data_IF_048993376493
#
_entry.id   IF_048993376493
#
_cell.length_a   1.000
_cell.length_b   1.000
_cell.length_c   1.000
_cell.angle_alpha   90.00
_cell.angle_beta   90.00
_cell.angle_gamma   90.00
#
_symmetry.space_group_name_H-M   'P 1'
#
loop_
_entity.id
_entity.type
_entity.pdbx_description
1 polymer ?
#
# COMPACT_ATOMS: atom_id res chain seq x y z
N UNK A 1 -1.14 85.56 17.61
CA UNK A 1 -2.18 84.71 17.02
C UNK A 1 -1.49 83.43 16.70
N UNK A 2 -2.09 82.51 16.93
CA UNK A 2 -2.07 81.56 16.86
C UNK A 2 -3.05 80.57 15.64
N UNK A 3 -2.85 80.25 14.81
CA UNK A 3 -3.54 79.33 13.68
C UNK A 3 -3.84 78.04 14.54
N UNK A 4 -5.15 77.72 14.45
CA UNK A 4 -5.17 76.12 14.24
C UNK A 4 -5.25 75.52 13.10
N UNK A 5 -4.51 74.19 13.65
CA UNK A 5 -3.90 73.08 12.34
C UNK A 5 -4.92 71.97 12.43
N UNK A 6 -5.69 71.76 11.42
CA UNK A 6 -6.63 70.37 11.14
C UNK A 6 -6.06 69.41 10.40
N UNK A 7 -5.93 68.34 11.94
CA UNK A 7 -5.07 66.72 11.61
C UNK A 7 -6.12 66.11 10.80
N UNK A 8 -6.25 65.90 9.91
CA UNK A 8 -6.90 64.31 9.11
C UNK A 8 -6.95 63.38 9.84
N UNK A 9 -8.02 62.81 10.31
CA UNK A 9 -7.84 61.34 11.07
C UNK A 9 -8.76 60.90 10.50
N UNK A 10 -7.82 60.10 9.71
CA UNK A 10 -8.28 58.77 8.92
C UNK A 10 -8.88 57.52 9.58
N UNK A 11 -10.16 57.33 9.93
CA UNK A 11 -10.58 56.57 10.80
C UNK A 11 -10.58 54.80 9.91
N UNK A 12 -10.01 54.78 11.19
CA UNK A 12 -9.36 53.36 10.98
C UNK A 12 -10.87 52.17 10.89
N UNK A 13 -11.19 51.97 10.33
CA UNK A 13 -12.95 50.86 9.97
C UNK A 13 -12.64 49.81 10.82
N UNK A 14 -13.06 49.28 11.77
CA UNK A 14 -13.12 48.19 12.27
C UNK A 14 -14.06 47.06 11.30
N UNK A 15 -13.92 45.95 11.61
CA UNK A 15 -14.61 44.81 10.83
C UNK A 15 -15.39 44.60 12.07
N UNK A 16 -16.93 44.35 11.24
CA UNK A 16 -18.57 43.74 12.26
C UNK A 16 -18.42 42.85 13.03
N UNK A 17 -18.97 42.29 13.80
CA UNK A 17 -19.60 41.54 14.40
C UNK A 17 -20.33 40.45 12.73
N UNK A 18 -21.07 41.04 12.17
CA UNK A 18 -21.86 40.23 11.05
C UNK A 18 -20.64 39.87 10.02
N UNK A 19 -19.69 40.52 9.77
CA UNK A 19 -18.90 40.23 9.13
C UNK A 19 -17.98 39.01 9.47
N UNK A 20 -17.65 39.24 10.74
CA UNK A 20 -17.03 37.70 11.42
C UNK A 20 -17.61 36.70 11.51
N UNK A 21 -19.30 36.71 11.64
CA UNK A 21 -19.92 35.61 11.67
C UNK A 21 -20.73 34.82 10.21
N UNK A 22 -20.38 35.71 9.24
CA UNK A 22 -20.52 35.32 7.76
C UNK A 22 -19.31 34.87 7.42
N UNK A 23 -18.24 34.84 7.88
CA UNK A 23 -16.81 34.38 7.41
C UNK A 23 -16.74 32.67 8.38
N UNK A 24 -17.05 33.01 9.59
CA UNK A 24 -16.82 31.19 10.54
C UNK A 24 -18.37 29.97 9.77
N UNK A 25 -19.56 31.16 9.44
CA UNK A 25 -20.43 30.53 8.87
C UNK A 25 -19.99 29.72 7.87
N UNK A 26 -18.91 30.31 6.39
CA UNK A 26 -18.85 29.83 5.11
C UNK A 26 -17.47 28.11 5.78
N UNK A 27 -16.65 28.89 6.65
CA UNK A 27 -15.92 27.66 7.09
C UNK A 27 -16.51 26.75 7.39
N UNK A 28 -17.33 26.69 8.28
CA UNK A 28 -17.69 25.56 8.51
C UNK A 28 -18.30 24.87 7.98
N UNK A 29 -19.11 25.61 6.46
CA UNK A 29 -19.64 24.74 5.82
C UNK A 29 -18.52 24.24 4.72
N UNK A 30 -17.55 25.11 3.87
CA UNK A 30 -16.27 24.33 3.46
C UNK A 30 -15.78 23.64 4.51
N UNK A 31 -15.04 23.20 5.08
CA UNK A 31 -14.84 22.35 6.17
C UNK A 31 -15.55 21.02 6.41
N UNK A 32 -17.05 21.03 6.45
CA UNK A 32 -17.87 19.89 6.48
C UNK A 32 -17.97 19.02 4.96
N UNK A 33 -17.78 19.46 4.10
CA UNK A 33 -17.66 19.38 2.61
C UNK A 33 -16.72 18.53 2.16
N UNK A 34 -15.35 19.29 2.99
CA UNK A 34 -13.84 18.55 2.79
C UNK A 34 -13.94 17.55 3.39
N UNK A 35 -13.97 17.45 4.78
CA UNK A 35 -13.91 16.30 5.84
C UNK A 35 -14.74 15.07 5.19
N UNK A 36 -16.48 15.20 4.29
CA UNK A 36 -16.94 14.39 3.90
C UNK A 36 -16.29 13.82 2.57
N UNK A 37 -15.80 14.04 1.42
CA UNK A 37 -15.28 13.87 0.21
C UNK A 37 -13.83 12.97 0.48
N UNK A 38 -13.03 13.02 1.68
CA UNK A 38 -11.93 12.61 1.79
C UNK A 38 -11.91 11.23 1.80
N UNK A 39 -13.12 10.19 2.53
CA UNK A 39 -12.96 8.88 2.67
C UNK A 39 -12.83 8.38 1.11
N UNK A 40 -13.98 9.07 -0.10
CA UNK A 40 -13.74 8.27 -0.65
C UNK A 40 -12.42 8.64 -2.45
N UNK A 41 -12.10 9.52 -1.78
CA UNK A 41 -10.25 9.79 -2.59
C UNK A 41 -9.69 8.99 -1.49
N UNK A 42 -9.73 8.62 -0.94
CA UNK A 42 -8.73 7.35 0.05
C UNK A 42 -8.84 6.02 -0.91
N UNK A 43 -10.32 5.85 -0.69
CA UNK A 43 -10.69 4.33 -0.95
C UNK A 43 -9.90 4.41 -2.89
N UNK A 44 -10.38 5.76 -3.46
CA UNK A 44 -10.00 5.37 -4.93
C UNK A 44 -8.11 5.56 -5.01
N UNK A 45 -7.43 6.25 -4.60
CA UNK A 45 -6.13 6.29 -4.37
C UNK A 45 -5.89 4.99 -3.80
N UNK A 46 -6.53 4.30 -3.06
CA UNK A 46 -6.31 2.80 -2.19
C UNK A 46 -5.94 1.67 -3.57
N UNK A 47 -7.25 1.59 -4.33
CA UNK A 47 -7.88 0.95 -5.57
C UNK A 47 -5.97 1.08 -6.58
N UNK A 48 -5.99 2.04 -6.82
CA UNK A 48 -5.21 2.32 -7.56
C UNK A 48 -3.67 2.14 -7.61
N UNK A 49 -3.43 1.99 -6.37
CA UNK A 49 -2.10 1.40 -5.25
C UNK A 49 -2.00 0.21 -5.49
N UNK A 50 -3.17 -0.42 -5.19
CA UNK A 50 -3.19 -2.13 -5.49
C UNK A 50 -2.84 -2.63 -6.51
N UNK A 51 -3.34 -1.84 -7.54
CA UNK A 51 -3.46 -2.10 -8.65
C UNK A 51 -1.60 -2.01 -9.13
N UNK A 52 -0.92 -0.69 -8.83
CA UNK A 52 0.21 -0.58 -8.89
C UNK A 52 1.09 -2.18 -7.99
N UNK A 53 1.30 -2.44 -7.00
CA UNK A 53 1.33 -3.53 -6.11
C UNK A 53 1.09 -4.52 -7.17
N UNK A 54 0.26 -5.05 -7.75
CA UNK A 54 -0.67 -6.07 -8.60
C UNK A 54 0.91 -6.35 -9.38
N UNK A 55 0.17 -5.32 -10.25
CA UNK A 55 1.28 -5.35 -11.68
C UNK A 55 2.61 -5.36 -11.22
N UNK A 56 3.59 -4.76 -10.17
CA UNK A 56 4.53 -4.84 -9.51
C UNK A 56 5.33 -6.53 -9.21
N UNK A 57 4.19 -7.14 -8.54
CA UNK A 57 3.75 -8.40 -8.33
C UNK A 57 3.79 -9.18 -9.56
N UNK A 58 3.28 -9.29 -10.45
CA UNK A 58 3.08 -9.98 -11.54
C UNK A 58 4.11 -9.61 -12.54
N UNK A 59 5.31 -8.61 -12.86
CA UNK A 59 6.62 -8.75 -13.21
C UNK A 59 7.81 -9.34 -12.36
N UNK A 60 7.36 -9.49 -11.09
CA UNK A 60 7.84 -10.26 -9.85
C UNK A 60 8.00 -11.69 -10.07
N UNK A 61 7.39 -12.05 -10.45
CA UNK A 61 6.37 -13.68 -10.79
C UNK A 61 6.84 -13.67 -12.35
N UNK A 62 6.90 -12.80 -12.87
CA UNK A 62 7.58 -13.21 -14.35
C UNK A 62 8.79 -13.53 -14.46
N UNK A 63 9.64 -12.85 -13.44
CA UNK A 63 11.21 -12.99 -13.65
C UNK A 63 11.57 -13.91 -13.04
N UNK A 64 10.66 -14.50 -11.89
CA UNK A 64 10.71 -15.43 -11.12
C UNK A 64 10.58 -16.53 -12.21
N UNK A 65 9.74 -17.20 -12.76
CA UNK A 65 9.43 -18.12 -13.62
C UNK A 65 10.72 -18.09 -15.17
N UNK A 66 10.63 -16.77 -15.44
CA UNK A 66 12.39 -16.60 -16.20
C UNK A 66 13.64 -17.03 -15.41
N UNK A 67 13.63 -16.97 -14.77
CA UNK A 67 14.89 -18.18 -13.60
C UNK A 67 14.71 -19.17 -13.17
N UNK A 68 13.53 -19.56 -12.94
CA UNK A 68 13.44 -21.22 -11.52
C UNK A 68 12.64 -22.11 -13.37
N UNK A 69 11.83 -21.79 -13.99
CA UNK A 69 11.24 -22.12 -14.77
C UNK A 69 10.02 -22.57 -14.63
N UNK A 70 9.72 -21.99 -13.14
CA UNK A 70 7.99 -22.36 -13.06
C UNK A 70 7.56 -21.12 -12.07
N UNK A 71 6.28 -20.73 -11.74
CA UNK A 71 6.11 -20.07 -10.27
C UNK A 71 6.03 -20.82 -9.57
N UNK A 72 5.73 -19.81 -8.37
CA UNK A 72 6.38 -20.33 -7.11
C UNK A 72 5.10 -21.30 -6.44
N UNK A 73 5.32 -22.66 -6.35
CA UNK A 73 4.29 -23.62 -5.83
C UNK A 73 4.11 -22.90 -4.62
N UNK A 74 3.33 -22.49 -4.01
CA UNK A 74 3.25 -22.14 -2.16
C UNK A 74 1.79 -22.96 -2.07
N UNK A 75 2.01 -23.81 -0.99
CA UNK A 75 0.85 -24.44 -0.14
C UNK A 75 0.27 -23.67 0.76
N UNK A 76 0.24 -22.77 1.35
CA UNK A 76 -0.20 -21.40 1.64
C UNK A 76 -0.35 -20.31 1.12
N UNK A 77 -1.71 -20.03 0.66
CA UNK A 77 -2.40 -19.02 0.40
C UNK A 77 -2.04 -17.22 0.99
N UNK A 78 -1.08 -17.39 1.53
CA UNK A 78 -0.33 -16.68 2.93
C UNK A 78 0.60 -15.61 1.79
N UNK A 79 0.66 -14.32 2.14
CA UNK A 79 1.16 -13.29 1.23
C UNK A 79 2.69 -13.16 2.09
N UNK A 80 3.11 -13.92 3.29
CA UNK A 80 4.20 -14.18 3.74
C UNK A 80 5.18 -15.08 2.78
N UNK A 81 4.74 -15.91 2.13
CA UNK A 81 5.62 -17.09 1.36
C UNK A 81 5.85 -16.62 0.24
N UNK A 82 4.91 -15.96 -0.40
CA UNK A 82 4.78 -14.69 -1.66
C UNK A 82 6.41 -13.73 -1.63
N UNK A 83 5.94 -13.20 -0.51
CA UNK A 83 7.40 -12.64 0.46
C UNK A 83 8.64 -12.76 -0.30
N UNK A 84 8.77 -14.04 0.84
CA UNK A 84 10.10 -14.93 1.06
C UNK A 84 10.63 -14.72 -0.38
N UNK A 85 9.85 -15.68 -1.28
CA UNK A 85 9.99 -15.82 -2.81
C UNK A 85 10.71 -14.77 -3.35
N UNK A 86 10.09 -13.67 -3.46
CA UNK A 86 10.05 -12.75 -4.73
C UNK A 86 10.96 -11.19 -4.16
N UNK A 87 11.50 -11.39 -2.71
CA UNK A 87 11.98 -10.48 -1.54
C UNK A 87 13.53 -11.47 -1.84
N UNK A 88 13.46 -12.43 -2.02
CA UNK A 88 14.46 -13.07 -1.22
C UNK A 88 15.28 -13.54 0.18
N UNK A 89 14.32 -13.19 1.10
CA UNK A 89 14.30 -13.37 2.19
C UNK A 89 13.63 -14.68 2.74
N UNK A 90 14.69 -15.63 3.89
CA UNK A 90 14.28 -17.03 4.16
C UNK A 90 14.12 -17.47 2.86
N UNK A 91 14.71 -17.55 2.19
CA UNK A 91 14.92 -18.98 1.03
C UNK A 91 16.53 -19.07 0.26
N UNK A 92 16.59 -20.45 -0.12
CA UNK A 92 18.09 -20.86 -0.62
C UNK A 92 18.56 -19.67 -1.58
N UNK A 93 19.35 -20.01 -2.35
CA UNK A 93 20.21 -19.86 -3.38
C UNK A 93 19.64 -19.92 -4.88
N UNK A 94 18.36 -21.49 -4.47
CA UNK A 94 17.54 -21.52 -5.53
C UNK A 94 16.17 -21.02 -5.74
N UNK A 95 16.05 -20.05 -4.53
CA UNK A 95 14.87 -19.48 -3.94
C UNK A 95 13.38 -20.19 -4.21
N UNK A 96 13.91 -21.72 -4.22
CA UNK A 96 12.49 -22.41 -4.20
C UNK A 96 12.63 -22.41 -2.34
N UNK A 97 11.12 -22.65 -2.28
CA UNK A 97 10.35 -22.47 -0.79
C UNK A 97 10.08 -24.51 -0.15
N UNK A 98 10.14 -24.76 0.78
CA UNK A 98 10.34 -25.87 1.30
C UNK A 98 11.25 -26.75 1.04
N UNK A 99 12.68 -26.04 0.90
CA UNK A 99 13.69 -27.41 0.81
C UNK A 99 14.74 -26.78 2.27
N UNK A 100 15.68 -27.60 2.02
CA UNK A 100 16.52 -28.01 3.38
C UNK A 100 17.44 -26.52 4.01
N UNK A 101 17.73 -25.47 2.54
CA UNK A 101 17.99 -24.74 3.09
C UNK A 101 17.75 -23.28 3.17
N UNK A 102 16.41 -23.22 3.07
CA UNK A 102 15.07 -22.62 3.71
C UNK A 102 15.76 -21.79 5.11
N UNK A 103 15.36 -20.21 5.39
CA UNK A 103 15.97 -19.95 6.63
C UNK A 103 14.95 -18.92 6.80
N UNK A 104 14.61 -18.26 8.37
CA UNK A 104 13.77 -17.44 9.06
C UNK A 104 13.37 -16.36 8.48
N UNK A 105 12.37 -15.75 7.63
CA UNK A 105 12.99 -14.63 7.33
C UNK A 105 13.29 -13.49 8.27
N UNK A 106 14.18 -12.50 7.95
CA UNK A 106 14.83 -11.44 9.11
C UNK A 106 14.54 -9.56 8.81
N UNK A 107 13.61 -9.84 7.19
CA UNK A 107 13.60 -8.94 6.28
C UNK A 107 14.51 -8.20 5.75
N UNK A 108 15.41 -8.81 5.12
CA UNK A 108 16.68 -8.66 4.50
C UNK A 108 16.90 -9.96 3.27
N UNK A 109 17.10 -9.66 2.12
CA UNK A 109 18.07 -11.05 1.24
C UNK A 109 19.25 -11.87 1.09
N UNK A 110 18.90 -13.12 1.63
CA UNK A 110 19.52 -14.38 2.07
C UNK A 110 20.96 -14.21 0.94
N UNK A 111 22.21 -14.27 1.45
CA UNK A 111 22.83 -14.81 0.77
C UNK A 111 22.92 -15.55 -0.66
N UNK A 112 23.09 -15.34 -1.85
CA UNK A 112 22.74 -15.92 -3.21
C UNK A 112 21.43 -16.11 -3.75
N UNK A 113 20.18 -15.38 -2.53
CA UNK A 113 18.62 -15.36 -2.91
C UNK A 113 18.95 -14.12 -4.18
N UNK A 114 17.89 -14.15 -4.95
CA UNK A 114 17.58 -13.45 -5.65
C UNK A 114 16.44 -12.20 -5.92
N UNK A 115 16.75 -11.32 -5.92
CA UNK A 115 15.55 -10.02 -5.48
C UNK A 115 14.75 -10.12 -6.98
N UNK A 116 13.67 -10.73 -6.81
CA UNK A 116 12.85 -10.25 -7.86
C UNK A 116 12.20 -8.82 -8.15
N UNK A 117 11.35 -8.43 -6.79
CA UNK A 117 10.64 -7.68 -5.94
C UNK A 117 11.81 -6.51 -5.36
N UNK A 118 12.50 -5.58 -5.51
CA UNK A 118 13.14 -4.90 -4.84
C UNK A 118 12.62 -4.06 -3.87
N UNK A 119 10.74 -3.44 -4.16
CA UNK A 119 9.95 -2.63 -3.53
C UNK A 119 9.48 -3.01 -2.32
N UNK A 120 9.75 -4.70 -2.26
CA UNK A 120 9.15 -5.60 -0.93
C UNK A 120 9.90 -4.98 0.12
N UNK A 121 11.18 -4.47 -0.17
CA UNK A 121 12.15 -4.14 1.38
C UNK A 121 11.37 -3.63 2.51
N UNK A 122 11.09 -4.25 3.46
CA UNK A 122 10.19 -4.16 5.09
C UNK A 122 10.82 -2.80 5.51
N UNK A 123 12.49 -2.56 5.47
CA UNK A 123 12.83 -0.41 5.89
C UNK A 123 12.42 0.03 4.81
N UNK A 124 12.72 0.10 3.85
CA UNK A 124 12.15 1.35 2.67
C UNK A 124 10.59 1.33 2.45
N UNK A 125 9.75 0.11 2.48
CA UNK A 125 8.44 -0.16 2.26
C UNK A 125 7.84 0.75 1.71
N UNK A 126 8.36 1.20 0.48
CA UNK A 126 7.44 2.70 -0.34
C UNK A 126 6.29 2.45 -0.51
N UNK A 127 5.87 1.29 -1.12
CA UNK A 127 4.78 0.67 -1.62
C UNK A 127 3.64 0.14 -0.16
N UNK A 128 4.03 0.22 0.63
CA UNK A 128 3.63 -0.13 1.74
C UNK A 128 3.22 -1.56 1.78
N UNK A 129 4.05 -2.39 1.10
CA UNK A 129 3.67 -3.63 0.83
C UNK A 129 4.11 -4.50 1.35
N UNK A 130 4.34 -4.51 2.57
CA UNK A 130 5.20 -5.32 3.85
C UNK A 130 4.43 -4.91 5.05
N UNK A 131 4.12 -5.78 6.53
CA UNK A 131 3.50 -5.45 7.49
C UNK A 131 4.39 -5.61 8.38
N UNK A 132 5.65 -5.33 8.72
CA UNK A 132 6.70 -5.58 10.14
C UNK A 132 5.57 -5.64 11.00
N UNK A 133 6.69 -6.93 11.73
CA UNK A 133 6.20 -7.90 13.40
C UNK A 133 7.33 -7.04 14.38
N UNK A 134 7.08 -6.21 15.12
CA UNK A 134 7.99 -6.06 16.41
C UNK A 134 8.86 -5.12 15.66
N UNK A 135 9.74 -4.91 16.70
CA UNK A 135 11.43 -4.12 16.76
C UNK A 135 12.09 -4.11 15.45
N UNK A 136 12.48 -5.29 14.78
CA UNK A 136 13.27 -5.29 13.45
C UNK A 136 12.80 -5.53 12.43
N UNK A 137 11.56 -4.69 12.09
CA UNK A 137 11.04 -4.93 11.60
C UNK A 137 10.72 -5.84 10.29
N UNK A 138 10.50 -7.29 10.89
CA UNK A 138 10.33 -8.56 10.46
C UNK A 138 9.66 -8.58 9.93
N UNK A 139 9.11 -9.31 8.42
CA UNK A 139 7.87 -9.29 7.29
C UNK A 139 6.99 -10.25 7.85
N UNK A 140 5.44 -9.60 8.45
CA UNK A 140 4.77 -10.70 8.91
C UNK A 140 3.79 -11.08 7.63
N UNK A 141 3.31 -10.05 6.99
CA UNK A 141 2.60 -10.34 5.47
C UNK A 141 3.12 -9.29 4.78
N UNK A 142 2.44 -9.55 3.55
CA UNK A 142 2.65 -8.83 2.48
C UNK A 142 1.41 -8.54 2.18
N UNK A 143 0.99 -7.20 2.56
CA UNK A 143 -0.23 -6.58 2.30
C UNK A 143 -0.69 -5.23 0.93
N UNK A 144 -1.77 -5.46 0.35
CA UNK A 144 -2.21 -4.44 0.05
C UNK A 144 -2.46 -2.94 0.05
N UNK A 145 -2.88 -2.49 -0.13
CA UNK A 145 -3.13 -0.34 -0.27
C UNK A 145 -4.00 -0.19 1.27
N UNK A 146 -5.20 -0.93 1.20
CA UNK A 146 -5.98 -1.27 2.58
C UNK A 146 -5.42 -2.23 3.70
N UNK A 147 -4.09 -2.70 3.37
CA UNK A 147 -3.18 -3.47 4.68
C UNK A 147 -4.24 -4.75 4.80
N UNK A 148 -4.77 -5.67 4.27
CA UNK A 148 -4.56 -6.78 3.80
C UNK A 148 -4.24 -7.61 3.15
N UNK A 149 -3.62 -8.91 3.57
CA UNK A 149 -2.67 -9.89 3.05
C UNK A 149 -3.07 -10.01 1.35
N UNK A 150 -2.36 -10.06 0.60
CA UNK A 150 -2.35 -10.55 -0.60
C UNK A 150 -2.94 -12.08 -0.56
N UNK A 151 -3.44 -12.77 -1.26
CA UNK A 151 -3.70 -14.28 -1.66
C UNK A 151 -3.24 -14.89 -3.04
N UNK A 152 -2.13 -15.27 -2.85
CA UNK A 152 -1.78 -15.89 -4.00
C UNK A 152 -2.02 -17.98 -4.05
N UNK A 153 -1.54 -18.28 -5.39
CA UNK A 153 -2.12 -19.44 -5.91
C UNK A 153 -1.47 -19.85 -6.85
N UNK A 154 0.29 -20.20 -7.00
CA UNK A 154 0.49 -21.02 -8.31
C UNK A 154 0.25 -22.70 -8.73
N UNK A 155 0.27 -22.31 -9.94
CA UNK A 155 0.81 -23.68 -11.19
C UNK A 155 -0.46 -24.50 -10.64
N UNK A 156 -0.46 -25.82 -9.95
CA UNK A 156 -1.67 -26.19 -9.46
C UNK A 156 -2.60 -25.81 -8.86
N UNK A 157 -2.00 -25.35 -7.99
CA UNK A 157 -2.48 -25.01 -6.54
C UNK A 157 -3.95 -23.37 -7.29
N UNK A 158 -3.52 -22.68 -9.09
CA UNK A 158 -4.14 -21.70 -9.46
C UNK A 158 -6.03 -22.39 -9.10
N UNK A 159 -6.93 -21.74 -9.50
CA UNK A 159 -8.34 -22.24 -9.88
C UNK A 159 -8.80 -21.75 -10.81
N UNK A 160 -8.66 -20.28 -11.07
CA UNK A 160 -9.12 -19.39 -12.10
C UNK A 160 -8.12 -19.23 -13.59
N UNK A 161 -6.91 -19.29 -12.76
CA UNK A 161 -5.35 -19.00 -14.34
C UNK A 161 -4.82 -20.27 -13.93
N UNK A 162 -4.51 -20.17 -15.69
CA UNK A 162 -3.10 -21.81 -15.57
C UNK A 162 -2.31 -21.43 -15.16
N UNK A 163 -1.43 -20.38 -14.66
CA UNK A 163 -0.41 -19.98 -14.52
C UNK A 163 -0.52 -19.54 -12.95
N UNK A 164 -0.77 -18.26 -12.52
CA UNK A 164 -1.55 -18.33 -11.17
C UNK A 164 -2.36 -17.48 -10.94
N UNK A 165 -2.84 -17.51 -9.44
CA UNK A 165 -3.85 -16.89 -9.17
C UNK A 165 -3.60 -15.70 -7.92
N UNK A 166 -3.88 -14.18 -8.22
CA UNK A 166 -3.00 -13.11 -7.56
C UNK A 166 -4.67 -12.65 -6.77
N UNK A 167 -4.68 -12.06 -5.47
CA UNK A 167 -6.23 -11.39 -5.24
C UNK A 167 -5.32 -10.69 -4.02
N UNK A 168 -6.51 -9.54 -4.28
CA UNK A 168 -6.49 -8.56 -3.20
C UNK A 168 -7.96 -8.65 -2.77
N UNK A 169 -8.30 -8.39 -1.12
CA UNK A 169 -9.85 -8.40 -0.57
C UNK A 169 -10.49 -6.92 -0.53
N UNK A 170 -9.63 -6.48 -1.27
CA UNK A 170 -10.30 -4.71 -1.93
C UNK A 170 -10.47 -4.36 -0.14
N UNK A 171 -11.31 -3.19 -0.23
CA UNK A 171 -11.85 -1.94 0.44
C UNK A 171 -12.49 -2.48 1.53
N UNK A 172 -13.23 -3.94 0.78
CA UNK A 172 -14.15 -4.37 2.40
C UNK A 172 -13.24 -5.53 3.41
N UNK A 173 -12.39 -5.47 3.00
CA UNK A 173 -11.06 -6.18 3.60
C UNK A 173 -11.68 -8.02 3.34
N UNK A 174 -12.73 -8.66 2.18
CA UNK A 174 -13.14 -10.00 2.51
C UNK A 174 -13.01 -9.96 1.23
N UNK A 175 -12.77 -11.70 1.43
CA UNK A 175 -12.39 -11.97 -0.37
C UNK A 175 -13.61 -13.04 -0.59
N UNK A 176 -13.74 -12.97 -1.80
CA UNK A 176 -14.69 -13.00 -2.87
C UNK A 176 -15.79 -12.33 -2.74
N UNK A 177 -15.69 -11.48 -2.70
CA UNK A 177 -16.53 -9.84 -3.44
C UNK A 177 -16.53 -9.46 -4.50
N UNK A 178 -17.39 -8.28 -4.50
CA UNK A 178 -17.61 -7.15 -5.68
C UNK A 178 -16.19 -6.46 -6.18
N UNK A 179 -15.55 -6.31 -4.79
CA UNK A 179 -14.61 -5.29 -4.79
C UNK A 179 -12.80 -5.75 -4.85
N UNK A 180 -12.77 -7.42 -4.93
CA UNK A 180 -11.57 -7.40 -4.87
C UNK A 180 -10.81 -6.95 -6.05
N UNK A 181 -9.74 -7.25 -6.09
CA UNK A 181 -8.88 -7.33 -7.49
C UNK A 181 -7.84 -8.66 -7.30
N UNK A 182 -8.41 -9.06 -8.58
CA UNK A 182 -8.15 -10.18 -9.04
C UNK A 182 -7.45 -10.48 -10.59
N UNK A 183 -6.41 -11.14 -10.76
CA UNK A 183 -5.94 -10.95 -12.23
C UNK A 183 -6.44 -12.02 -13.01
N UNK A 184 -7.75 -12.36 -13.12
CA UNK A 184 -8.43 -12.94 -14.12
C UNK A 184 -9.81 -12.43 -14.61
#
# INVERSE_FOLDING_TARGET
MKTPNFQNTSRLRGFTLVELLAVVTIIVILSGLTVGAMGWVQKKAAVEKTRAQVALIENGLERYNAKVGIYPELRTSTGLELYMVLFGDGVGADGILETDDDTTPDGKPDEGATVFVPELDPVANQMKMVEPAGRNAKPAKMVDAFGVSFRYAGGRFARNNPDFDLSSAGADGRFNTEDDLVNW
#
